data_IF_783953510213
#
_entry.id   IF_783953510213
#
_cell.length_a   1.000
_cell.length_b   1.000
_cell.length_c   1.000
_cell.angle_alpha   90.00
_cell.angle_beta   90.00
_cell.angle_gamma   90.00
#
_symmetry.space_group_name_H-M   'P 1'
#
loop_
_entity.id
_entity.type
_entity.pdbx_description
1 polymer ?
#
# COMPACT_ATOMS: atom_id res chain seq x y z
N UNK A 1 26.71 11.12 0.21
CA UNK A 1 26.90 12.79 0.15
C UNK A 1 28.25 12.32 -1.16
N UNK A 2 27.72 12.36 -2.32
CA UNK A 2 28.21 13.04 -3.35
C UNK A 2 27.49 13.64 -4.11
N UNK A 3 27.78 15.00 -3.87
CA UNK A 3 27.06 15.89 -4.57
C UNK A 3 27.56 15.98 -5.98
N UNK A 4 27.06 15.59 -6.99
CA UNK A 4 27.30 15.44 -8.39
C UNK A 4 26.45 16.43 -8.42
N UNK A 5 26.47 18.16 -8.74
CA UNK A 5 25.68 19.06 -9.46
C UNK A 5 24.90 19.30 -10.53
N UNK A 6 24.38 17.92 -11.21
CA UNK A 6 23.43 17.88 -12.45
C UNK A 6 22.11 17.75 -11.73
N UNK A 7 21.34 18.09 -12.58
CA UNK A 7 20.19 18.37 -12.33
C UNK A 7 19.73 16.59 -12.31
N UNK A 8 18.80 16.32 -11.30
CA UNK A 8 18.41 15.26 -11.02
C UNK A 8 17.92 13.86 -13.00
N UNK A 9 18.33 13.57 -13.12
CA UNK A 9 17.77 12.85 -14.32
C UNK A 9 16.59 12.06 -14.24
N UNK A 10 15.14 11.81 -14.84
CA UNK A 10 14.48 11.01 -14.39
C UNK A 10 14.06 10.09 -15.29
N UNK A 11 13.97 9.00 -15.35
CA UNK A 11 13.83 7.77 -16.27
C UNK A 11 13.03 7.16 -16.29
N UNK A 12 11.95 6.48 -17.56
CA UNK A 12 11.05 5.73 -16.93
C UNK A 12 11.59 3.98 -16.36
N UNK A 13 11.08 3.59 -15.18
CA UNK A 13 11.60 2.29 -14.88
C UNK A 13 11.37 1.03 -15.34
N UNK A 14 12.27 0.12 -15.39
CA UNK A 14 11.98 -1.02 -16.65
C UNK A 14 12.09 -2.52 -15.07
N UNK A 15 11.76 -3.33 -15.95
CA UNK A 15 11.56 -4.75 -14.73
C UNK A 15 13.25 -5.45 -15.34
N UNK A 16 14.05 -5.18 -14.46
CA UNK A 16 14.97 -5.67 -13.88
C UNK A 16 15.40 -7.25 -13.56
N UNK A 17 14.41 -7.78 -12.63
CA UNK A 17 13.97 -9.46 -12.28
C UNK A 17 13.53 -9.68 -13.37
N UNK A 18 13.64 -10.54 -13.51
CA UNK A 18 13.25 -11.35 -14.85
C UNK A 18 13.82 -12.94 -14.88
N UNK A 19 14.70 -13.74 -13.79
CA UNK A 19 14.84 -14.72 -13.84
C UNK A 19 14.67 -14.90 -12.12
N UNK A 20 14.89 -16.35 -11.74
CA UNK A 20 15.61 -16.39 -9.99
C UNK A 20 17.04 -15.94 -9.93
N UNK A 21 18.36 -16.32 -11.19
CA UNK A 21 19.24 -15.51 -10.94
C UNK A 21 19.31 -13.65 -10.93
N UNK A 22 18.48 -12.91 -11.53
CA UNK A 22 18.42 -11.86 -11.10
C UNK A 22 18.08 -11.47 -9.31
N UNK A 23 17.67 -12.06 -9.18
CA UNK A 23 17.51 -11.85 -7.08
C UNK A 23 18.69 -11.90 -6.37
N UNK A 24 20.04 -12.37 -7.45
CA UNK A 24 20.72 -11.63 -6.67
C UNK A 24 21.34 -10.60 -7.03
N UNK A 25 21.01 -9.76 -8.12
CA UNK A 25 21.83 -8.50 -7.98
C UNK A 25 20.33 -7.33 -7.34
N UNK A 26 19.26 -8.11 -7.44
CA UNK A 26 18.27 -7.19 -6.52
C UNK A 26 18.50 -6.80 -5.14
N UNK A 27 19.07 -8.08 -4.48
CA UNK A 27 19.66 -7.96 -3.33
C UNK A 27 20.72 -7.20 -2.53
N UNK A 28 21.31 -6.59 -3.83
CA UNK A 28 22.79 -6.14 -3.53
C UNK A 28 22.50 -4.54 -4.21
N UNK A 29 20.98 -4.13 -4.90
CA UNK A 29 21.13 -3.05 -5.65
C UNK A 29 20.55 -1.51 -4.47
N UNK A 30 21.10 -0.73 -4.89
CA UNK A 30 20.79 0.40 -4.23
C UNK A 30 18.98 0.64 -4.20
N UNK A 31 18.37 0.31 -4.98
CA UNK A 31 16.64 0.27 -4.66
C UNK A 31 16.72 -0.70 -3.75
N UNK A 32 16.82 -1.98 -3.56
CA UNK A 32 16.86 -3.03 -2.67
C UNK A 32 16.91 -2.37 -1.15
N UNK A 33 18.05 -1.51 -1.13
CA UNK A 33 18.91 -0.94 0.53
C UNK A 33 18.03 0.17 0.85
N UNK A 34 17.96 1.01 -0.17
CA UNK A 34 16.41 2.04 -0.03
C UNK A 34 15.02 1.73 0.71
N UNK A 35 14.48 0.72 -0.39
CA UNK A 35 13.32 0.03 0.02
C UNK A 35 13.04 -0.47 1.39
N UNK A 36 14.19 -1.48 2.12
CA UNK A 36 14.27 -1.91 3.18
C UNK A 36 14.34 -0.95 4.55
N UNK A 37 15.35 -0.02 3.92
CA UNK A 37 15.39 1.40 4.73
C UNK A 37 14.20 2.45 5.04
N UNK A 38 13.51 2.46 4.16
CA UNK A 38 12.11 3.38 3.95
C UNK A 38 11.39 2.78 4.88
N UNK A 39 11.26 1.25 4.77
CA UNK A 39 10.15 0.41 5.52
C UNK A 39 10.79 0.72 6.79
N UNK A 40 11.91 0.53 7.46
CA UNK A 40 12.50 0.41 8.52
C UNK A 40 12.17 1.99 8.95
N UNK A 41 12.60 3.15 8.34
CA UNK A 41 12.53 4.56 8.81
C UNK A 41 11.22 5.14 8.88
N UNK A 42 9.92 4.54 8.40
CA UNK A 42 8.61 5.10 8.79
C UNK A 42 8.03 4.27 10.12
N UNK A 43 9.03 2.75 10.36
CA UNK A 43 8.14 2.01 11.33
C UNK A 43 8.73 2.83 12.90
N UNK A 44 9.53 3.04 12.54
CA UNK A 44 10.50 4.02 14.09
C UNK A 44 9.61 5.48 13.62
N UNK A 45 9.03 5.96 12.99
CA UNK A 45 8.52 6.99 12.79
C UNK A 45 6.67 6.56 13.37
N UNK A 46 6.07 5.47 13.18
CA UNK A 46 4.38 5.17 13.81
C UNK A 46 4.80 4.69 14.69
N UNK A 47 5.88 4.58 15.63
CA UNK A 47 5.93 3.25 17.20
C UNK A 47 5.16 4.04 17.69
N UNK A 48 4.14 3.35 18.86
CA UNK A 48 2.97 3.75 20.03
C UNK A 48 2.41 5.07 19.04
N UNK A 49 2.21 4.90 18.05
CA UNK A 49 0.89 5.96 17.52
C UNK A 49 0.08 5.46 17.14
N UNK A 50 -1.41 6.09 17.69
CA UNK A 50 -2.74 5.62 17.21
C UNK A 50 -3.00 6.11 15.04
N UNK A 51 -3.67 5.54 14.61
CA UNK A 51 -4.27 6.37 13.11
C UNK A 51 -4.68 7.57 13.91
N UNK A 52 -5.37 7.80 15.01
CA UNK A 52 -6.55 8.51 15.60
C UNK A 52 -5.62 10.01 15.71
N UNK A 53 -4.55 9.74 15.93
CA UNK A 53 -3.50 10.45 16.83
C UNK A 53 -3.19 11.89 15.85
N UNK A 54 -2.38 13.50 16.42
CA UNK A 54 -2.52 14.66 15.44
C UNK A 54 -1.27 14.26 15.02
N UNK A 55 -0.83 14.82 13.83
CA UNK A 55 0.06 14.59 13.10
C UNK A 55 -0.10 15.85 12.28
N UNK A 56 1.57 16.32 11.66
CA UNK A 56 1.56 17.49 10.39
C UNK A 56 1.27 17.00 9.49
N UNK A 57 -0.14 17.53 8.99
CA UNK A 57 -0.32 16.84 7.40
C UNK A 57 0.01 18.11 6.54
N UNK A 58 0.80 17.88 5.39
CA UNK A 58 1.44 18.99 4.77
C UNK A 58 0.34 19.03 3.34
N UNK A 59 0.49 19.97 2.52
CA UNK A 59 0.02 20.30 1.12
C UNK A 59 -0.29 19.33 0.17
N UNK A 60 1.08 18.51 0.45
CA UNK A 60 1.28 17.11 -0.68
C UNK A 60 0.49 15.81 0.40
N UNK A 61 0.53 16.01 1.21
CA UNK A 61 -0.34 14.69 2.33
C UNK A 61 -1.66 15.19 1.96
N UNK A 62 -2.00 15.83 1.79
CA UNK A 62 -3.74 16.70 1.79
C UNK A 62 -4.03 16.30 0.33
N UNK A 63 -3.11 16.67 -0.79
CA UNK A 63 -3.99 16.36 -2.06
C UNK A 63 -3.68 14.77 -2.43
N UNK A 64 -2.56 13.73 -1.99
CA UNK A 64 -2.64 12.77 -2.23
C UNK A 64 -3.67 12.10 -1.48
N UNK A 65 -4.11 12.71 -0.41
CA UNK A 65 -5.48 11.97 0.06
C UNK A 65 -6.67 12.08 -0.68
N UNK A 66 -6.87 13.39 -1.44
CA UNK A 66 -7.54 13.59 -2.87
C UNK A 66 -7.50 12.85 -3.75
N UNK A 67 -6.41 12.60 -4.12
CA UNK A 67 -6.10 11.74 -5.33
C UNK A 67 -6.36 10.32 -4.88
N UNK A 68 -6.47 9.60 -4.01
CA UNK A 68 -7.08 8.11 -3.76
C UNK A 68 -8.26 8.08 -3.29
N UNK A 69 -9.01 9.53 -2.82
CA UNK A 69 -10.31 9.53 -2.86
C UNK A 69 -11.28 9.65 -3.85
N UNK A 70 -10.58 10.20 -5.47
CA UNK A 70 -10.62 10.44 -6.55
C UNK A 70 -10.65 9.08 -7.12
N UNK A 71 -9.77 8.84 -6.70
CA UNK A 71 -9.49 6.52 -6.95
C UNK A 71 -10.85 6.06 -6.67
N UNK A 72 -11.27 6.05 -5.32
CA UNK A 72 -12.13 5.31 -4.63
C UNK A 72 -13.60 5.92 -5.28
N UNK A 73 -13.73 6.91 -5.63
CA UNK A 73 -14.96 7.68 -6.69
C UNK A 73 -15.40 6.79 -7.84
N UNK A 74 -13.81 6.59 -8.46
CA UNK A 74 -14.50 5.84 -9.65
C UNK A 74 -14.33 4.38 -9.58
N UNK A 75 -14.20 4.59 -8.49
CA UNK A 75 -14.59 2.50 -8.10
C UNK A 75 -16.61 2.64 -8.04
N UNK A 76 -16.84 3.75 -7.18
CA UNK A 76 -18.57 3.69 -7.19
C UNK A 76 -18.65 3.99 -9.14
N UNK A 77 -18.14 4.52 -9.62
CA UNK A 77 -18.45 5.07 -10.79
C UNK A 77 -18.18 3.74 -11.92
N UNK A 78 -17.63 2.88 -11.66
CA UNK A 78 -17.60 1.76 -12.52
C UNK A 78 -17.72 0.38 -11.81
N UNK A 79 -19.30 0.16 -11.58
CA UNK A 79 -19.89 -1.03 -11.00
C UNK A 79 -19.50 -2.15 -11.57
N UNK A 80 -19.62 -2.97 -10.77
CA UNK A 80 -19.36 -4.70 -11.21
C UNK A 80 -20.35 -4.85 -12.17
N UNK A 81 -19.78 -5.71 -13.32
CA UNK A 81 -20.40 -6.35 -14.16
C UNK A 81 -21.03 -7.46 -14.22
N UNK A 82 -22.58 -7.87 -14.39
CA UNK A 82 -22.85 -9.14 -14.13
C UNK A 82 -22.52 -10.31 -14.98
N UNK A 83 -21.47 -11.23 -14.24
CA UNK A 83 -20.46 -12.12 -15.41
C UNK A 83 -20.71 -13.12 -14.85
N UNK A 84 -21.15 -14.63 -15.51
CA UNK A 84 -20.48 -15.25 -15.25
C UNK A 84 -19.46 -16.48 -14.47
N UNK A 85 -18.51 -15.39 -14.31
CA UNK A 85 -17.22 -15.88 -13.56
C UNK A 85 -17.18 -15.40 -12.02
N UNK A 86 -16.92 -16.17 -11.29
CA UNK A 86 -17.11 -15.56 -9.55
C UNK A 86 -15.87 -15.29 -9.16
N UNK A 87 -14.49 -15.22 -9.68
CA UNK A 87 -13.84 -14.35 -9.56
C UNK A 87 -12.75 -13.52 -10.06
N UNK A 88 -12.56 -12.70 -10.30
CA UNK A 88 -11.83 -11.15 -11.18
C UNK A 88 -13.40 -10.96 -12.11
N UNK A 89 -13.62 -9.45 -11.64
CA UNK A 89 -15.07 -8.84 -12.65
C UNK A 89 -13.88 -7.79 -13.22
N UNK A 90 -14.51 -8.52 -14.70
CA UNK A 90 -14.07 -7.47 -15.62
C UNK A 90 -14.02 -5.59 -15.63
N UNK A 91 -14.87 -5.20 -14.76
CA UNK A 91 -15.18 -3.76 -14.59
C UNK A 91 -13.69 -3.18 -13.71
N UNK A 92 -12.75 -4.10 -13.33
CA UNK A 92 -11.92 -4.09 -12.56
C UNK A 92 -10.61 -3.56 -14.12
N UNK A 93 -10.82 -3.99 -15.17
CA UNK A 93 -10.15 -2.87 -16.18
C UNK A 93 -10.65 -2.10 -16.86
N UNK A 94 -11.72 -1.30 -16.82
CA UNK A 94 -12.33 -0.65 -16.89
C UNK A 94 -11.68 0.49 -16.08
N UNK A 95 -11.71 0.16 -14.53
CA UNK A 95 -11.73 1.25 -13.00
C UNK A 95 -9.99 1.70 -13.70
N UNK A 96 -9.14 0.35 -13.73
CA UNK A 96 -7.51 0.44 -13.64
C UNK A 96 -7.18 1.25 -15.47
N UNK A 97 -7.48 0.88 -15.87
CA UNK A 97 -7.93 1.56 -17.44
C UNK A 97 -7.56 3.22 -17.10
N UNK A 98 -8.46 3.16 -16.23
CA UNK A 98 -9.22 5.13 -16.02
C UNK A 98 -7.92 5.80 -15.42
N UNK A 99 -7.38 4.86 -14.24
CA UNK A 99 -6.50 5.33 -13.57
C UNK A 99 -5.45 5.41 -14.40
N UNK A 100 -4.75 4.68 -14.95
CA UNK A 100 -3.29 4.53 -15.91
C UNK A 100 -3.74 5.85 -17.26
N UNK A 101 -4.44 5.74 -17.50
CA UNK A 101 -4.68 7.15 -18.35
C UNK A 101 -5.14 8.70 -17.61
N UNK A 102 -5.20 8.88 -16.11
CA UNK A 102 -5.44 10.06 -15.18
C UNK A 102 -4.39 10.09 -14.44
N UNK A 103 -3.21 9.27 -14.26
CA UNK A 103 -2.32 9.49 -13.05
C UNK A 103 -1.33 10.24 -13.52
N UNK A 104 -0.84 10.88 -14.43
CA UNK A 104 -0.30 11.83 -15.07
C UNK A 104 -0.88 13.32 -14.16
N UNK A 105 -1.88 13.15 -14.85
CA UNK A 105 -3.07 14.39 -14.68
C UNK A 105 -3.31 14.99 -12.73
N UNK A 106 -3.62 13.82 -11.91
CA UNK A 106 -3.73 13.41 -10.70
C UNK A 106 -2.56 14.01 -10.20
N UNK A 107 -1.07 13.25 -10.69
CA UNK A 107 0.01 13.16 -10.29
C UNK A 107 0.35 14.84 -10.19
N UNK A 108 0.40 15.48 -11.18
CA UNK A 108 0.98 16.66 -11.26
C UNK A 108 0.30 18.24 -10.50
N UNK A 109 -1.23 17.93 -10.60
CA UNK A 109 -1.94 18.52 -9.82
C UNK A 109 -1.45 18.27 -8.09
N UNK A 110 -1.08 17.00 -7.95
CA UNK A 110 -1.23 16.51 -6.77
C UNK A 110 -0.35 17.21 -6.22
N UNK A 111 1.40 17.55 -6.90
CA UNK A 111 2.49 18.06 -6.84
C UNK A 111 2.97 18.87 -7.29
N UNK A 112 3.70 20.26 -6.26
CA UNK A 112 4.40 21.45 -6.40
C UNK A 112 4.88 21.20 -8.53
N UNK A 113 5.34 22.18 -9.24
CA UNK A 113 5.63 22.41 -10.24
C UNK A 113 7.28 21.72 -10.46
N UNK A 114 7.91 22.09 -9.52
CA UNK A 114 9.50 21.85 -9.29
C UNK A 114 9.77 20.16 -9.29
N UNK A 115 8.30 19.04 -9.16
CA UNK A 115 8.75 18.09 -9.08
C UNK A 115 7.83 17.20 -10.31
N UNK A 116 7.38 18.41 -11.39
CA UNK A 116 6.75 17.55 -12.33
C UNK A 116 7.49 16.87 -13.26
N UNK A 117 9.29 16.96 -13.53
CA UNK A 117 10.25 15.90 -14.26
C UNK A 117 10.35 14.79 -13.25
N UNK A 118 9.88 14.06 -12.32
CA UNK A 118 9.72 13.42 -11.37
C UNK A 118 8.69 12.62 -11.84
N UNK A 119 7.94 12.54 -12.79
CA UNK A 119 6.78 12.18 -12.52
C UNK A 119 7.15 10.57 -13.99
N UNK A 120 8.02 10.97 -14.58
CA UNK A 120 8.26 9.81 -15.46
C UNK A 120 8.69 8.51 -14.73
N UNK A 121 8.85 8.86 -13.30
CA UNK A 121 9.41 7.89 -12.27
C UNK A 121 8.21 7.09 -12.18
N UNK A 122 7.68 8.28 -11.39
CA UNK A 122 6.29 8.12 -10.42
C UNK A 122 5.25 7.38 -10.52
N UNK A 123 4.73 8.26 -11.96
CA UNK A 123 4.04 7.36 -12.67
C UNK A 123 3.49 5.88 -12.96
N UNK A 124 4.26 5.06 -13.05
CA UNK A 124 4.27 3.91 -12.91
C UNK A 124 4.22 3.20 -11.62
N UNK A 125 5.28 3.12 -10.80
CA UNK A 125 5.05 3.31 -9.52
C UNK A 125 3.45 3.09 -8.71
N UNK A 126 2.41 4.49 -9.13
CA UNK A 126 1.74 4.54 -8.39
C UNK A 126 0.04 3.79 -9.73
N UNK A 127 0.98 3.32 -10.52
CA UNK A 127 -0.21 2.69 -11.34
C UNK A 127 -0.10 1.08 -11.20
N UNK A 128 0.79 0.79 -10.66
CA UNK A 128 1.07 -0.45 -11.05
C UNK A 128 0.75 -1.32 -9.33
N UNK A 129 0.72 -0.26 -8.63
CA UNK A 129 0.16 -0.21 -7.03
C UNK A 129 -1.00 -0.69 -6.80
N UNK A 130 -2.12 -1.08 -7.87
CA UNK A 130 -3.35 -1.46 -7.83
C UNK A 130 -3.91 -2.55 -8.30
N UNK A 131 -3.04 -3.65 -8.86
CA UNK A 131 -3.14 -5.14 -9.00
C UNK A 131 -3.03 -4.94 -10.24
N UNK A 132 -3.28 -6.35 -11.29
CA UNK A 132 -2.77 -6.48 -12.42
C UNK A 132 -4.15 -6.79 -13.25
N UNK A 133 -4.31 -5.82 -14.56
CA UNK A 133 -5.18 -5.97 -15.12
C UNK A 133 -5.70 -7.03 -16.04
N UNK A 134 -4.73 -8.04 -16.33
CA UNK A 134 -5.10 -9.07 -16.69
C UNK A 134 -5.50 -10.43 -15.96
N UNK A 135 -5.31 -10.49 -15.16
CA UNK A 135 -5.06 -11.97 -14.13
C UNK A 135 -6.25 -10.99 -13.13
N UNK A 136 -6.76 -9.51 -12.76
CA UNK A 136 -7.45 -9.10 -11.73
C UNK A 136 -7.26 -9.76 -10.44
N UNK A 137 -5.99 -9.66 -10.17
CA UNK A 137 -5.51 -9.91 -8.86
C UNK A 137 -4.69 -9.19 -8.22
N UNK A 138 -4.05 -9.15 -7.24
CA UNK A 138 -3.68 -7.98 -6.25
C UNK A 138 -2.87 -8.92 -5.30
N UNK A 139 -1.82 -8.17 -4.81
CA UNK A 139 -0.85 -8.99 -3.76
C UNK A 139 -0.06 -7.96 -3.41
N UNK A 140 1.16 -8.47 -2.44
CA UNK A 140 2.25 -8.07 -1.94
C UNK A 140 3.57 -7.44 -2.65
N UNK A 141 3.14 -8.22 -4.04
CA UNK A 141 4.24 -7.11 -5.29
C UNK A 141 3.59 -5.46 -5.71
N UNK A 142 2.21 -5.75 -5.46
CA UNK A 142 1.45 -4.40 -5.76
C UNK A 142 1.64 -3.73 -4.19
N UNK A 143 1.83 -3.77 -3.56
CA UNK A 143 1.84 -2.93 -1.94
C UNK A 143 3.03 -2.64 -1.76
N UNK A 144 4.06 -3.32 -1.92
CA UNK A 144 5.35 -2.38 -2.86
C UNK A 144 5.51 -2.02 -3.91
N UNK A 145 4.82 -1.84 -4.56
CA UNK A 145 5.09 -0.74 -5.91
C UNK A 145 4.35 0.43 -5.08
N UNK A 146 3.21 0.41 -4.14
CA UNK A 146 3.24 1.68 -3.31
C UNK A 146 3.67 2.44 -2.61
N UNK A 147 4.42 1.37 -1.92
CA UNK A 147 5.48 1.65 -0.80
C UNK A 147 6.62 2.36 -1.54
N UNK A 148 7.51 1.85 -2.39
CA UNK A 148 7.98 2.78 -3.70
C UNK A 148 7.83 3.60 -4.27
N UNK A 149 6.39 4.15 -4.55
CA UNK A 149 6.07 5.23 -5.12
C UNK A 149 6.16 6.52 -3.73
N UNK A 150 5.81 5.71 -2.68
CA UNK A 150 5.92 6.73 -1.49
C UNK A 150 7.21 7.34 -1.14
N UNK A 151 7.89 6.17 -1.25
CA UNK A 151 10.02 6.52 -0.89
C UNK A 151 10.48 7.05 -2.03
N UNK A 152 10.10 7.57 -3.24
CA UNK A 152 10.21 7.95 -4.57
C UNK A 152 10.14 9.97 -3.91
N UNK A 153 8.31 9.55 -3.52
CA UNK A 153 8.38 11.32 -2.76
C UNK A 153 8.97 11.78 -1.33
N UNK A 154 9.43 10.96 -0.72
CA UNK A 154 10.60 11.58 -0.11
C UNK A 154 11.91 11.28 -0.52
N UNK A 155 12.02 10.75 -1.39
CA UNK A 155 13.50 10.78 -2.37
C UNK A 155 13.43 12.51 -3.42
N UNK A 156 12.65 12.50 -3.49
CA UNK A 156 12.59 13.99 -4.91
C UNK A 156 12.04 15.33 -3.85
N UNK A 157 11.46 14.99 -2.38
CA UNK A 157 12.17 16.24 -1.58
C UNK A 157 10.22 16.69 -1.48
N UNK A 158 9.21 15.86 -2.07
CA UNK A 158 7.79 16.32 -2.22
C UNK A 158 7.24 15.95 -0.79
N UNK A 159 7.87 15.38 0.26
CA UNK A 159 7.52 15.13 1.52
C UNK A 159 8.70 15.01 2.15
N UNK A 160 8.76 15.97 3.75
CA UNK A 160 10.03 15.47 4.51
C UNK A 160 10.00 15.08 5.91
N UNK A 161 10.67 14.84 6.51
CA UNK A 161 10.40 13.86 7.82
C UNK A 161 9.17 13.92 8.66
N UNK A 162 8.98 15.16 8.67
CA UNK A 162 7.97 15.56 9.34
C UNK A 162 6.47 15.28 8.36
N UNK A 163 6.66 14.69 7.47
CA UNK A 163 5.47 14.46 6.74
C UNK A 163 5.01 12.58 7.28
N UNK A 164 6.72 11.94 7.74
CA UNK A 164 6.66 10.31 7.65
C UNK A 164 5.04 9.60 8.59
N UNK A 165 4.74 10.36 9.87
CA UNK A 165 3.71 9.65 10.75
C UNK A 165 2.24 9.80 9.59
N UNK A 166 1.95 11.03 8.74
CA UNK A 166 0.88 11.58 8.44
C UNK A 166 1.20 10.42 6.88
N UNK A 167 2.33 10.20 6.25
CA UNK A 167 2.16 9.14 4.84
C UNK A 167 1.77 7.91 5.37
N UNK A 168 2.18 6.97 6.64
CA UNK A 168 1.93 6.00 6.86
C UNK A 168 0.64 5.74 7.68
N UNK A 169 -0.28 6.41 8.67
CA UNK A 169 -1.15 7.05 9.17
C UNK A 169 -2.51 7.60 8.84
N UNK A 170 -2.43 7.85 7.73
CA UNK A 170 -3.32 8.70 6.60
C UNK A 170 -3.20 8.28 5.40
N UNK A 171 -1.88 8.52 4.41
CA UNK A 171 -2.00 7.87 3.24
C UNK A 171 -1.75 6.41 2.87
N UNK A 172 -1.11 5.49 3.60
CA UNK A 172 -1.53 4.26 3.47
C UNK A 172 -2.52 3.49 4.24
N UNK A 173 -3.06 4.18 4.78
CA UNK A 173 -4.13 3.46 5.72
C UNK A 173 -5.76 3.80 4.79
N UNK A 174 -5.35 5.31 3.74
CA UNK A 174 -6.26 5.29 3.24
C UNK A 174 -6.14 4.15 1.80
N UNK A 175 -4.88 4.33 1.50
CA UNK A 175 -4.47 3.12 0.38
C UNK A 175 -4.98 2.11 0.34
N UNK A 176 -5.16 1.25 2.27
CA UNK A 176 -5.24 0.04 2.41
C UNK A 176 -6.70 0.30 2.28
N UNK A 177 -7.57 0.72 2.68
CA UNK A 177 -9.01 0.83 2.07
C UNK A 177 -9.69 1.05 1.09
N UNK A 178 -8.59 1.94 0.19
CA UNK A 178 -8.93 1.89 -1.12
C UNK A 178 -8.64 0.33 -2.14
N UNK A 179 -7.29 -0.57 -1.56
CA UNK A 179 -7.25 -1.56 -2.12
C UNK A 179 -8.13 -2.81 -1.58
N UNK A 180 -8.94 -2.33 -0.09
CA UNK A 180 -9.86 -3.73 0.19
C UNK A 180 -11.24 -3.31 -0.57
N UNK A 181 -11.56 -2.22 -0.78
CA UNK A 181 -12.29 -1.83 -1.77
C UNK A 181 -12.81 -2.78 -2.99
N UNK A 182 -11.34 -2.52 -3.65
CA UNK A 182 -10.69 -3.11 -4.88
C UNK A 182 -11.09 -4.90 -4.85
N UNK A 183 -10.29 -5.32 -3.46
CA UNK A 183 -10.58 -6.60 -3.54
C UNK A 183 -11.96 -7.03 -3.62
N UNK A 184 -12.58 -6.43 -2.84
CA UNK A 184 -14.23 -6.80 -2.30
C UNK A 184 -15.61 -6.63 -3.78
N UNK A 185 -14.97 -5.52 -4.24
CA UNK A 185 -15.84 -5.04 -4.98
C UNK A 185 -15.76 -6.07 -6.69
N UNK A 186 -14.60 -6.12 -6.63
CA UNK A 186 -14.03 -6.30 -8.47
C UNK A 186 -13.58 -7.83 -8.45
N UNK A 187 -14.16 -8.71 -7.08
CA UNK A 187 -14.18 -9.95 -6.95
C UNK A 187 -12.07 -10.37 -7.24
N UNK A 188 -11.33 -9.76 -6.57
CA UNK A 188 -9.73 -9.87 -7.38
C UNK A 188 -9.12 -11.02 -6.06
N UNK A 189 -8.44 -12.01 -7.29
CA UNK A 189 -7.71 -12.75 -6.63
C UNK A 189 -6.52 -12.67 -5.85
N UNK A 190 -6.24 -13.56 -5.11
CA UNK A 190 -4.75 -13.03 -4.55
C UNK A 190 -3.78 -13.44 -5.20
N UNK A 191 -2.67 -12.62 -4.96
CA UNK A 191 -1.17 -12.71 -6.68
C UNK A 191 -0.27 -13.33 -6.00
N UNK A 192 0.26 -14.48 -5.82
CA UNK A 192 1.13 -15.19 -5.08
C UNK A 192 0.71 -15.55 -3.89
N UNK A 193 -0.43 -15.66 -2.91
CA UNK A 193 -0.92 -16.41 -1.89
C UNK A 193 -0.47 -18.33 -2.11
N UNK A 194 0.28 -18.65 -0.83
CA UNK A 194 0.17 -20.00 -0.53
C UNK A 194 -1.16 -20.37 0.15
N UNK A 195 -2.13 -19.30 0.69
CA UNK A 195 -3.07 -19.77 1.15
C UNK A 195 -2.44 -19.68 2.80
N UNK A 196 -3.08 -20.56 3.74
CA UNK A 196 -2.26 -21.06 5.04
C UNK A 196 -0.66 -20.95 5.34
N UNK A 197 0.03 -20.88 4.42
CA UNK A 197 1.30 -20.57 3.80
C UNK A 197 1.90 -19.55 4.18
N UNK A 198 0.84 -18.32 3.85
CA UNK A 198 1.17 -17.27 3.92
C UNK A 198 0.63 -16.08 5.03
N UNK A 199 1.14 -14.53 5.40
CA UNK A 199 1.33 -13.94 6.56
C UNK A 199 -0.39 -13.50 6.49
N UNK A 200 -0.82 -13.55 4.79
CA UNK A 200 -1.91 -13.02 4.82
C UNK A 200 -2.61 -13.29 3.50
N UNK A 201 -3.38 -12.94 2.66
CA UNK A 201 -3.47 -13.30 1.17
C UNK A 201 -3.21 -12.30 0.36
N UNK A 202 -3.32 -10.49 0.85
CA UNK A 202 -3.19 -9.57 -0.17
C UNK A 202 -1.68 -8.59 0.72
N UNK A 203 -1.38 -8.74 1.72
CA UNK A 203 -0.96 -7.47 2.56
C UNK A 203 0.45 -8.03 3.52
N UNK A 204 1.53 -7.22 3.06
CA UNK A 204 2.40 -7.19 4.59
C UNK A 204 2.89 -6.29 5.43
N UNK A 205 3.16 -5.07 4.52
CA UNK A 205 3.27 -4.08 5.25
C UNK A 205 2.31 -3.61 6.54
N UNK A 206 1.16 -3.50 6.49
CA UNK A 206 0.31 -2.86 7.16
C UNK A 206 0.60 -3.72 8.67
N UNK A 207 0.51 -5.01 8.52
CA UNK A 207 1.33 -5.90 9.73
C UNK A 207 2.60 -5.65 10.64
N UNK A 208 3.72 -5.35 9.46
CA UNK A 208 5.26 -4.32 10.21
C UNK A 208 4.88 -2.99 10.77
N UNK A 209 3.96 -2.16 10.23
CA UNK A 209 3.88 -0.41 10.80
C UNK A 209 2.51 -0.97 11.60
N UNK A 210 1.56 -1.75 11.74
CA UNK A 210 0.71 -1.71 12.34
C UNK A 210 1.09 -2.32 14.07
N UNK A 211 1.60 -3.17 13.92
CA UNK A 211 3.03 -3.79 15.15
C UNK A 211 3.77 -2.58 15.76
N UNK A 212 4.27 -1.83 14.54
CA UNK A 212 4.98 -0.89 15.19
C UNK A 212 4.19 0.13 15.97
N UNK A 213 3.21 0.50 16.15
CA UNK A 213 1.94 1.47 16.22
C UNK A 213 2.01 0.38 17.82
N UNK A 214 2.09 -0.37 18.21
CA UNK A 214 1.55 -1.35 19.47
C UNK A 214 2.98 -1.67 20.32
N UNK A 215 4.38 -1.13 19.94
CA UNK A 215 5.32 -1.76 20.55
C UNK A 215 5.20 -0.15 22.18
N UNK A 216 5.19 -1.21 23.32
CA UNK A 216 4.84 -0.69 24.60
C UNK A 216 3.58 -0.07 24.60
N UNK A 217 2.32 -0.76 24.16
CA UNK A 217 0.95 -0.68 24.64
C UNK A 217 0.87 -1.34 25.83
N UNK A 218 0.61 -0.37 26.63
CA UNK A 218 -0.06 -1.07 28.27
C UNK A 218 -0.80 -1.92 28.40
N UNK A 219 -1.89 -2.60 27.45
CA UNK A 219 -2.78 -3.02 27.55
C UNK A 219 -2.52 -4.49 26.71
N UNK A 220 -2.56 -4.08 24.97
CA UNK A 220 -2.47 -4.32 23.65
C UNK A 220 -1.61 -5.28 23.84
N UNK A 221 -1.63 -6.75 23.85
CA UNK A 221 -0.44 -7.95 23.43
C UNK A 221 -0.53 -8.17 22.62
N UNK A 222 0.22 -9.45 21.45
CA UNK A 222 0.09 -10.32 20.61
C UNK A 222 -1.25 -11.17 20.53
N UNK A 223 -1.18 -11.55 21.95
CA UNK A 223 -2.54 -12.55 22.36
C UNK A 223 -3.69 -12.18 21.76
N UNK A 224 -3.74 -10.99 22.21
CA UNK A 224 -5.57 -10.05 22.36
C UNK A 224 -6.07 -10.09 20.94
N UNK A 225 -5.57 -9.99 19.73
CA UNK A 225 -5.89 -9.68 18.16
C UNK A 225 -6.60 -11.19 17.41
N UNK A 226 -6.88 -12.15 18.62
CA UNK A 226 -7.43 -13.31 18.46
C UNK A 226 -8.64 -13.62 19.03
N UNK A 227 -8.62 -12.46 20.27
CA UNK A 227 -9.68 -12.27 21.23
C UNK A 227 -11.19 -12.08 19.98
N UNK A 228 -12.21 -12.49 19.90
CA UNK A 228 -13.50 -12.64 18.85
C UNK A 228 -13.91 -10.92 19.79
N UNK A 229 -14.02 -10.36 18.49
CA UNK A 229 -14.37 -8.87 18.42
C UNK A 229 -13.71 -7.80 19.14
N UNK A 230 -12.12 -8.24 19.44
CA UNK A 230 -11.05 -7.81 19.72
C UNK A 230 -10.42 -6.35 18.57
N UNK A 231 -10.66 -7.14 17.50
CA UNK A 231 -9.52 -6.49 16.16
C UNK A 231 -10.72 -5.03 15.58
N UNK A 232 -11.99 -5.79 15.82
CA UNK A 232 -13.22 -4.86 15.29
C UNK A 232 -13.60 -3.56 16.51
N UNK A 233 -12.91 -3.63 17.46
CA UNK A 233 -13.29 -2.67 18.68
C UNK A 233 -12.08 -1.79 18.38
N UNK A 234 -10.57 -2.41 17.74
CA UNK A 234 -9.42 -1.17 17.87
C UNK A 234 -9.18 -1.10 16.41
N UNK A 235 -10.08 -1.49 15.68
CA UNK A 235 -9.34 -1.18 14.08
C UNK A 235 -9.17 0.02 13.39
N UNK A 236 -9.76 1.34 14.54
CA UNK A 236 -10.08 2.16 13.54
C UNK A 236 -8.74 3.43 14.15
N UNK A 237 -8.01 2.48 15.66
CA UNK A 237 -6.50 3.18 16.16
C UNK A 237 -5.35 2.46 15.13
N UNK A 238 -5.33 0.98 15.36
CA UNK A 238 -4.41 0.29 15.22
C UNK A 238 -4.67 -0.69 13.48
N UNK A 239 -3.39 0.23 12.76
CA UNK A 239 -3.54 -0.61 11.42
C UNK A 239 -3.72 -2.18 11.22
N UNK A 240 -2.64 -2.98 12.25
CA UNK A 240 -2.42 -4.71 12.30
C UNK A 240 -4.45 -4.86 12.69
N UNK A 241 -4.72 -4.14 13.69
CA UNK A 241 -6.50 -4.42 13.92
C UNK A 241 -7.30 -4.54 12.81
N UNK A 242 -7.00 -3.44 12.07
CA UNK A 242 -7.94 -3.32 10.77
C UNK A 242 -7.69 -4.56 9.91
N UNK A 243 -6.12 -4.81 9.60
CA UNK A 243 -6.20 -6.28 8.67
C UNK A 243 -6.71 -7.42 9.43
N UNK A 244 -6.83 -7.66 10.56
CA UNK A 244 -7.08 -8.87 11.55
C UNK A 244 -8.97 -8.48 11.02
N UNK A 245 -9.31 -7.63 11.61
CA UNK A 245 -10.80 -7.73 11.18
C UNK A 245 -11.17 -7.38 9.96
N UNK A 246 -10.58 -7.10 8.65
CA UNK A 246 -10.74 -8.08 7.59
C UNK A 246 -10.85 -8.77 7.25
N UNK A 247 -9.54 -9.76 7.71
CA UNK A 247 -9.35 -11.41 7.74
C UNK A 247 -10.68 -11.85 8.47
N UNK A 248 -11.32 -11.34 9.40
CA UNK A 248 -12.44 -12.43 9.35
C UNK A 248 -14.06 -11.70 9.13
N UNK A 249 -14.23 -10.87 8.72
CA UNK A 249 -14.61 -10.36 7.61
C UNK A 249 -15.10 -11.21 6.26
N UNK A 250 -13.98 -11.87 6.46
CA UNK A 250 -13.64 -12.00 4.56
C UNK A 250 -13.46 -13.68 4.53
N UNK A 251 -12.79 -14.07 5.49
CA UNK A 251 -12.89 -15.69 5.89
C UNK A 251 -13.82 -16.18 6.61
N UNK A 252 -14.11 -17.59 6.73
CA UNK A 252 -15.24 -17.92 7.27
C UNK A 252 -14.43 -19.21 8.27
N UNK A 253 -14.85 -19.74 9.63
CA UNK A 253 -14.23 -20.89 10.46
C UNK A 253 -13.10 -20.56 11.68
N UNK A 254 -12.71 -21.40 12.12
CA UNK A 254 -11.69 -20.88 13.00
C UNK A 254 -10.25 -20.14 12.47
N UNK A 255 -10.24 -19.14 13.13
CA UNK A 255 -9.31 -18.36 12.89
C UNK A 255 -7.87 -19.08 12.47
N UNK A 256 -7.41 -20.31 13.62
CA UNK A 256 -6.29 -20.77 13.32
C UNK A 256 -6.40 -21.55 11.92
N UNK A 257 -7.40 -22.04 11.32
CA UNK A 257 -7.29 -22.85 10.08
C UNK A 257 -7.06 -22.33 9.15
N UNK A 258 -7.36 -21.11 9.17
CA UNK A 258 -7.24 -19.92 7.57
C UNK A 258 -6.42 -19.10 7.44
N UNK A 259 -6.04 -18.70 8.79
CA UNK A 259 -4.62 -17.67 8.89
C UNK A 259 -3.86 -18.15 10.32
N UNK A 260 -2.95 -19.47 9.88
CA UNK A 260 -2.28 -20.09 10.91
C UNK A 260 -1.19 -19.54 11.07
N UNK A 261 -0.03 -18.58 10.23
CA UNK A 261 0.62 -18.08 10.24
C UNK A 261 0.85 -16.71 11.18
N UNK A 262 -0.56 -16.10 11.13
CA UNK A 262 -1.02 -15.35 12.07
C UNK A 262 -1.20 -16.10 13.79
N UNK A 263 -1.61 -16.77 13.68
CA UNK A 263 -2.06 -17.70 14.73
C UNK A 263 -1.23 -18.14 15.97
#
# INVERSE_FOLDING_TARGET
>A
MTDSGGEPQYVEPTRQVQTPDDMARWTKSEAYAEYVGFILALNEKVKGKKITADFVVSEVTTKMLSVLDTLDTWVRETPPVNEPQRFGNSAFRTWLKKVQGESQRLLSEALPTKFHQALVELVPYFTDSFGNMTRIDYGTGHEMSFAMFLCCLFKVGAWTEADAPAVVLRVFERYMQLVRLLQLEYRMEPAGSHGVWSLDDYQFLPFIWGSGQLIGHPTIEPKSFTTPGFAEAHSRDYMFMGCIEFINKVKTGPFHEHSNQLW
#
